data_IF_158389097402
#
_entry.id   IF_158389097402
#
_cell.length_a   1.000
_cell.length_b   1.000
_cell.length_c   1.000
_cell.angle_alpha   90.00
_cell.angle_beta   90.00
_cell.angle_gamma   90.00
#
_symmetry.space_group_name_H-M   'P 1'
#
loop_
_entity.id
_entity.type
_entity.pdbx_description
1 polymer ?
#
# COMPACT_ATOMS: atom_id res chain seq x y z
N UNK A 1 -19.58 -3.11 -21.90
CA UNK A 1 -19.47 -2.24 -21.23
C UNK A 1 -19.03 -2.47 -20.41
N UNK A 2 -17.75 -1.77 -19.54
CA UNK A 2 -17.44 -2.65 -18.35
C UNK A 2 -18.64 -2.09 -16.87
N UNK A 3 -18.35 -3.27 -16.27
CA UNK A 3 -19.56 -3.11 -15.17
C UNK A 3 -19.31 -1.69 -14.41
N UNK A 4 -20.67 -0.86 -14.45
CA UNK A 4 -20.24 0.55 -13.48
C UNK A 4 -20.41 -0.12 -11.88
N UNK A 5 -19.44 -0.39 -11.20
CA UNK A 5 -19.33 -0.03 -9.75
C UNK A 5 -19.89 0.99 -9.32
N UNK A 6 -20.38 0.86 -8.13
CA UNK A 6 -20.89 2.06 -7.89
C UNK A 6 -19.69 2.83 -6.74
N UNK A 7 -19.75 4.00 -6.29
CA UNK A 7 -19.30 4.90 -5.96
C UNK A 7 -18.95 4.14 -4.29
N UNK A 8 -19.86 3.51 -3.91
CA UNK A 8 -19.39 2.30 -2.46
C UNK A 8 -18.51 1.22 -2.54
N UNK A 9 -18.52 0.88 -3.97
CA UNK A 9 -18.25 -1.07 -4.35
C UNK A 9 -16.45 -0.54 -4.88
N UNK A 10 -16.02 1.09 -5.29
CA UNK A 10 -15.29 1.28 -6.07
C UNK A 10 -14.33 1.39 -4.44
N UNK A 11 -14.89 2.10 -3.66
CA UNK A 11 -14.32 2.47 -2.07
C UNK A 11 -14.04 1.42 -1.61
N UNK A 12 -14.75 0.23 -1.11
CA UNK A 12 -14.15 -1.05 -0.38
C UNK A 12 -13.78 -1.91 -1.52
N UNK A 13 -13.45 -1.58 -2.35
CA UNK A 13 -12.22 -2.09 -3.59
C UNK A 13 -11.46 -1.71 -2.65
N UNK A 14 -10.84 -0.56 -2.97
CA UNK A 14 -9.68 0.24 -2.76
C UNK A 14 -8.90 0.25 -1.38
N UNK A 15 -9.85 0.05 -0.14
CA UNK A 15 -9.67 0.04 0.76
C UNK A 15 -9.48 -1.68 0.87
N UNK A 16 -9.84 -2.89 0.73
CA UNK A 16 -9.08 -3.95 0.55
C UNK A 16 -7.99 -4.56 -0.23
N UNK A 17 -7.65 -3.70 -1.55
CA UNK A 17 -6.75 -3.93 -1.63
C UNK A 17 -5.53 -2.59 -0.93
N UNK A 18 -5.65 -2.07 -0.30
CA UNK A 18 -4.62 -1.46 0.35
C UNK A 18 -4.37 -2.26 1.71
N UNK A 19 -5.01 -2.63 2.21
CA UNK A 19 -4.95 -3.78 3.32
C UNK A 19 -3.80 -5.15 3.04
N UNK A 20 -4.16 -5.54 1.69
CA UNK A 20 -3.42 -6.35 1.01
C UNK A 20 -2.28 -6.24 0.29
N UNK A 21 -1.97 -4.80 0.07
CA UNK A 21 -0.57 -4.10 -0.24
C UNK A 21 0.27 -3.99 0.77
N UNK A 22 -0.08 -3.96 1.62
CA UNK A 22 0.25 -3.21 3.37
C UNK A 22 0.94 -4.55 4.03
N UNK A 23 0.20 -5.54 3.86
CA UNK A 23 0.78 -7.13 4.56
C UNK A 23 1.67 -7.50 3.89
N UNK A 24 1.54 -7.44 2.22
CA UNK A 24 2.62 -7.74 1.22
C UNK A 24 3.87 -7.34 1.42
N UNK A 25 3.89 -5.97 1.53
CA UNK A 25 5.36 -5.37 1.85
C UNK A 25 5.88 -5.52 3.43
N UNK A 26 4.74 -5.45 4.51
CA UNK A 26 5.49 -5.35 5.57
C UNK A 26 5.84 -6.32 6.34
N UNK A 27 5.65 -7.57 5.08
CA UNK A 27 5.72 -9.11 5.02
C UNK A 27 7.43 -9.35 4.94
N UNK A 28 7.89 -8.54 2.99
CA UNK A 28 9.29 -8.33 3.02
C UNK A 28 9.56 -7.61 3.26
N UNK A 29 9.51 -6.60 4.25
CA UNK A 29 10.07 -6.02 4.99
C UNK A 29 10.88 -6.30 6.20
N UNK A 30 10.09 -7.60 6.58
CA UNK A 30 10.71 -8.60 7.51
C UNK A 30 11.66 -9.15 7.67
N UNK A 31 11.41 -9.76 6.02
CA UNK A 31 11.90 -11.38 5.10
C UNK A 31 13.25 -10.50 5.11
N UNK A 32 13.34 -9.12 4.86
CA UNK A 32 14.97 -8.54 4.47
C UNK A 32 15.38 -8.09 5.00
N UNK A 33 15.13 -8.10 6.50
CA UNK A 33 15.60 -7.07 7.70
C UNK A 33 15.65 -5.47 7.85
N UNK A 34 14.66 -5.22 6.82
CA UNK A 34 14.26 -3.20 6.27
C UNK A 34 14.63 -2.38 7.82
N UNK A 35 15.59 -2.10 7.77
CA UNK A 35 15.52 -0.69 8.89
C UNK A 35 14.51 -0.07 9.36
N UNK A 36 14.45 0.59 8.34
CA UNK A 36 12.60 1.56 8.23
C UNK A 36 11.87 0.77 8.34
N UNK A 37 11.36 -0.58 8.37
CA UNK A 37 10.40 -1.33 8.84
C UNK A 37 9.11 -0.60 9.80
N UNK A 38 9.64 -0.30 11.04
CA UNK A 38 8.87 0.03 12.43
C UNK A 38 8.37 1.59 11.35
N UNK A 39 9.29 2.30 11.07
CA UNK A 39 8.50 3.68 10.84
C UNK A 39 7.64 3.67 9.77
N UNK A 40 7.95 2.89 8.76
CA UNK A 40 6.94 2.33 7.66
C UNK A 40 5.73 1.65 7.90
N UNK A 41 5.53 0.93 9.00
CA UNK A 41 4.91 0.09 9.62
C UNK A 41 3.49 1.36 10.51
N UNK A 42 4.26 2.36 11.07
CA UNK A 42 3.55 3.25 11.48
C UNK A 42 2.50 4.25 11.24
N UNK A 43 3.37 4.31 9.51
CA UNK A 43 2.50 4.70 8.81
C UNK A 43 1.33 4.31 8.13
N UNK A 44 0.95 2.90 7.87
CA UNK A 44 0.38 2.12 7.42
C UNK A 44 -0.70 1.67 8.77
N UNK A 45 -0.56 1.75 9.33
CA UNK A 45 -1.37 1.54 10.76
C UNK A 45 -2.20 2.75 10.94
N UNK A 46 -1.54 3.95 11.18
CA UNK A 46 -2.33 5.08 10.65
C UNK A 46 -3.43 5.40 9.75
N UNK A 47 -2.92 4.71 8.50
CA UNK A 47 -3.52 4.79 7.56
C UNK A 47 -4.67 3.75 7.62
N UNK A 48 -4.93 2.11 8.06
CA UNK A 48 -6.04 1.84 8.28
C UNK A 48 -6.90 1.74 9.24
N UNK A 49 -6.32 2.15 10.59
CA UNK A 49 -7.01 2.65 11.32
C UNK A 49 -8.03 4.11 11.08
N UNK A 50 -7.42 5.03 9.90
CA UNK A 50 -8.88 6.14 9.38
C UNK A 50 -9.76 5.40 8.24
N UNK A 51 -8.87 4.36 7.29
CA UNK A 51 -9.81 3.63 6.39
C UNK A 51 -10.76 2.68 7.34
N UNK A 52 -10.47 1.83 8.43
CA UNK A 52 -11.38 0.97 9.02
C UNK A 52 -12.71 1.52 9.62
N UNK A 53 -12.45 2.86 10.15
CA UNK A 53 -13.44 4.14 11.36
C UNK A 53 -14.67 4.13 9.27
N UNK A 54 -14.04 4.60 8.16
CA UNK A 54 -14.93 5.01 6.77
C UNK A 54 -15.51 3.92 6.99
N UNK A 55 -15.02 2.57 6.47
CA UNK A 55 -15.50 1.34 5.79
C UNK A 55 -16.61 0.79 7.05
N UNK A 56 -16.30 0.80 8.23
CA UNK A 56 -17.80 0.55 8.69
C UNK A 56 -18.82 1.32 9.00
N UNK A 57 -18.72 3.01 8.98
CA UNK A 57 -19.82 3.91 8.45
C UNK A 57 -19.63 4.06 7.12
N UNK A 58 -19.51 3.56 6.20
CA UNK A 58 -19.87 2.98 4.95
C UNK A 58 -20.96 1.77 4.91
N UNK A 59 -20.76 0.86 5.92
CA UNK A 59 -20.94 -1.19 6.05
C UNK A 59 -22.72 -0.52 6.54
N UNK A 60 -22.66 0.55 7.87
CA UNK A 60 -23.83 1.14 8.39
C UNK A 60 -24.55 2.22 7.74
N UNK A 61 -24.38 2.37 6.76
CA UNK A 61 -24.72 2.97 6.04
C UNK A 61 -25.03 4.57 6.11
N UNK A 62 -24.48 4.80 7.29
CA UNK A 62 -24.00 6.44 8.30
C UNK A 62 -22.94 7.85 7.37
N UNK A 63 -22.34 7.28 6.47
CA UNK A 63 -21.83 7.33 5.34
C UNK A 63 -21.79 6.96 3.88
N UNK A 64 -22.09 8.47 3.69
CA UNK A 64 -21.97 8.21 1.50
C UNK A 64 -20.70 8.31 0.81
N UNK A 65 -20.16 7.33 0.28
CA UNK A 65 -18.73 7.95 -0.32
C UNK A 65 -18.73 9.61 -0.98
N UNK A 66 -17.98 10.31 -0.68
CA UNK A 66 -17.87 11.60 -1.10
C UNK A 66 -16.78 11.69 -1.87
N UNK A 67 -16.08 12.44 -2.63
CA UNK A 67 -15.26 12.80 -3.71
C UNK A 67 -14.06 12.83 -3.13
N UNK A 68 -14.28 13.71 -1.77
CA UNK A 68 -12.99 14.44 -1.11
C UNK A 68 -12.61 13.14 -0.05
N UNK A 69 -13.45 12.12 0.53
CA UNK A 69 -12.69 10.83 0.59
C UNK A 69 -12.04 10.20 -0.49
N UNK A 70 -12.56 10.13 -1.52
CA UNK A 70 -11.95 9.29 -2.65
C UNK A 70 -10.74 10.17 -3.18
N UNK A 71 -10.19 11.14 -3.33
CA UNK A 71 -9.19 12.29 -3.30
C UNK A 71 -7.98 11.87 -2.47
N UNK A 72 -8.87 12.04 -1.05
CA UNK A 72 -8.06 11.67 0.03
C UNK A 72 -7.40 10.15 -0.11
N UNK A 73 -7.97 9.38 -0.23
CA UNK A 73 -7.13 7.81 -0.79
C UNK A 73 -5.83 8.02 -1.70
N UNK A 74 -6.52 8.70 -2.75
CA UNK A 74 -5.93 8.90 -4.00
C UNK A 74 -4.55 9.44 -3.76
N UNK A 75 -4.64 10.64 -3.13
CA UNK A 75 -3.18 11.78 -2.88
C UNK A 75 -2.52 11.12 -1.70
N UNK A 76 -3.18 10.05 -0.93
CA UNK A 76 -2.47 9.27 0.51
C UNK A 76 -1.47 8.32 0.06
N UNK A 77 -2.17 7.75 -1.39
CA UNK A 77 -1.58 6.13 -1.99
C UNK A 77 -0.25 7.21 -2.79
N UNK A 78 -0.63 7.54 -3.55
CA UNK A 78 -0.01 8.24 -4.62
C UNK A 78 1.33 9.38 -3.52
N UNK A 79 1.39 9.87 -2.57
CA UNK A 79 2.35 10.21 -1.87
C UNK A 79 3.58 9.07 -0.72
N UNK A 80 2.23 8.02 -0.52
CA UNK A 80 3.28 7.11 0.20
C UNK A 80 4.13 6.30 -0.79
N UNK A 81 3.68 5.74 -2.01
CA UNK A 81 4.16 4.92 -3.15
C UNK A 81 5.36 6.05 -3.37
N UNK A 82 5.41 7.43 -3.78
CA UNK A 82 6.25 7.94 -4.22
C UNK A 82 7.55 8.17 -3.34
N UNK A 83 7.41 8.22 -2.28
CA UNK A 83 8.46 8.17 -1.06
C UNK A 83 8.06 7.16 -0.40
N UNK A 84 8.00 5.98 0.64
CA UNK A 84 8.19 4.87 1.69
C UNK A 84 8.57 4.08 1.05
N UNK A 85 7.27 3.72 0.09
CA UNK A 85 7.33 2.34 -1.16
C UNK A 85 8.58 2.30 -1.95
N UNK A 86 9.03 3.72 -2.72
CA UNK A 86 10.08 3.40 -3.53
C UNK A 86 11.54 3.45 -2.55
N UNK A 87 11.66 4.18 -1.28
CA UNK A 87 12.59 3.42 -0.38
C UNK A 87 12.99 2.60 -0.28
N UNK A 88 11.78 1.74 0.40
CA UNK A 88 11.75 0.32 0.34
C UNK A 88 12.41 -0.61 -0.73
N UNK A 89 11.65 -0.19 -2.12
CA UNK A 89 11.65 -0.73 -3.08
C UNK A 89 13.40 -1.00 -3.68
N UNK A 90 13.58 0.52 -3.71
CA UNK A 90 15.52 0.87 -3.34
C UNK A 90 16.07 0.07 -2.47
N UNK A 91 16.16 -0.30 -1.78
CA UNK A 91 16.43 -1.21 -0.83
C UNK A 91 16.67 -2.38 -0.99
N UNK A 92 14.97 -3.25 -1.78
CA UNK A 92 15.11 -4.42 -2.31
C UNK A 92 16.09 -4.85 -3.10
N UNK A 93 16.55 -3.80 -4.57
CA UNK A 93 17.57 -3.74 -5.80
C UNK A 93 18.58 -3.81 -5.06
N UNK A 94 18.81 -3.01 -4.26
CA UNK A 94 20.60 -2.96 -3.86
C UNK A 94 20.41 -4.12 -3.58
N UNK A 95 19.73 -5.35 -2.35
CA UNK A 95 19.61 -6.19 -1.92
C UNK A 95 20.09 -7.56 -3.08
N UNK A 96 18.70 -7.35 -4.11
CA UNK A 96 18.89 -8.20 -5.08
C UNK A 96 20.27 -8.51 -6.17
N UNK A 97 20.94 -6.93 -5.99
CA UNK A 97 22.08 -6.93 -6.84
C UNK A 97 23.38 -7.83 -6.27
N UNK A 98 23.06 -7.68 -4.71
CA UNK A 98 23.71 -8.74 -3.51
C UNK A 98 23.42 -9.83 -3.74
N UNK A 99 22.67 -10.65 -4.58
CA UNK A 99 22.38 -11.58 -4.87
C UNK A 99 22.78 -12.56 -6.43
N UNK A 100 23.66 -11.46 -6.97
CA UNK A 100 23.99 -12.16 -8.80
C UNK A 100 25.47 -11.83 -8.65
N UNK A 101 25.91 -11.91 -7.99
CA UNK A 101 27.39 -12.30 -8.09
C UNK A 101 27.76 -13.75 -8.77
N UNK A 102 27.42 -14.24 -9.61
CA UNK A 102 28.72 -15.50 -9.89
C UNK A 102 28.55 -15.32 -11.25
N UNK A 103 29.58 -14.77 -11.61
CA UNK A 103 30.27 -14.54 -13.60
C UNK A 103 30.07 -15.67 -14.36
N UNK A 104 29.73 -16.05 -14.93
CA UNK A 104 29.95 -16.64 -16.07
C UNK A 104 29.81 -15.70 -17.57
N UNK A 105 31.40 -16.07 -18.15
CA UNK A 105 31.88 -15.12 -19.43
C UNK A 105 30.81 -14.79 -20.28
N UNK A 106 31.30 -13.32 -21.26
CA UNK A 106 30.91 -13.44 -22.78
C UNK A 106 31.83 -14.08 -23.35
N UNK A 107 30.78 -14.75 -24.03
CA UNK A 107 31.26 -14.97 -25.37
C UNK A 107 30.06 -15.34 -26.60
#
# INVERSE_FOLDING_TARGET
MPPHHSPRSRLSFRISFTEMHFSSEEEAMRAHSYEGYAAHQAVHKKLLDQIHIVRRDLLNGTVVPCQMLTSFMESWTNHHITGADKQFATFLRSKGDAGQVMAGDPH
#
